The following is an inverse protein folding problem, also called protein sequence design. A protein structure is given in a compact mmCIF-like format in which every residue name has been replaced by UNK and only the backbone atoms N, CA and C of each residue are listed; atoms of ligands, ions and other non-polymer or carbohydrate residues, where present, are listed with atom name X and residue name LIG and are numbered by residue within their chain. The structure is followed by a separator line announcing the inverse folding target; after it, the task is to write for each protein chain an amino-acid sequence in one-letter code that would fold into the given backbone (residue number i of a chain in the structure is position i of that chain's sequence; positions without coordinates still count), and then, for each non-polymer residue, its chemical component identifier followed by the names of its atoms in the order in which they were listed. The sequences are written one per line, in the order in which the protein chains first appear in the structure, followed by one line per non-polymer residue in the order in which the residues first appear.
data_IF_704193680319
#
_entry.id   IF_704193680319
#
_cell.length_a   1.000
_cell.length_b   1.000
_cell.length_c   1.000
_cell.angle_alpha   90.00
_cell.angle_beta   90.00
_cell.angle_gamma   90.00
#
_symmetry.space_group_name_H-M   'P 1'
#
loop_
_entity.id
_entity.type
_entity.pdbx_description
1 polymer ?
#
# COMPACT_ATOMS: atom_id res chain seq x y z
N UNK A 1 -27.49 2.51 -34.90
CA UNK A 1 -26.71 1.06 -34.37
C UNK A 1 -25.19 1.22 -34.10
N UNK A 2 -25.36 0.90 -33.01
CA UNK A 2 -24.12 0.83 -31.57
C UNK A 2 -22.41 0.20 -32.66
N UNK A 3 -21.61 0.81 -32.21
CA UNK A 3 -20.24 0.07 -31.84
C UNK A 3 -19.32 -0.65 -32.59
N UNK A 4 -18.75 0.40 -33.55
CA UNK A 4 -17.15 -0.10 -34.25
C UNK A 4 -16.07 0.62 -33.71
N UNK A 5 -15.84 0.97 -32.96
CA UNK A 5 -13.93 0.90 -32.16
C UNK A 5 -13.67 -0.13 -30.97
N UNK A 6 -13.44 -1.22 -31.15
CA UNK A 6 -12.76 -1.85 -29.99
C UNK A 6 -11.33 -1.74 -30.40
N UNK A 7 -10.97 -0.41 -28.97
CA UNK A 7 -9.44 -0.23 -29.51
C UNK A 7 -8.90 -1.65 -28.67
N UNK A 8 -8.48 -2.84 -29.90
CA UNK A 8 -7.15 -3.33 -29.68
C UNK A 8 -6.22 -3.01 -28.48
N UNK A 9 -6.34 -2.98 -27.28
CA UNK A 9 -4.92 -2.54 -26.36
C UNK A 9 -3.77 -3.71 -26.97
N UNK A 10 -3.07 -3.11 -27.71
CA UNK A 10 -1.56 -3.63 -27.95
C UNK A 10 -1.03 -4.13 -26.69
N UNK A 11 -0.62 -5.72 -26.82
CA UNK A 11 -0.13 -6.23 -25.49
C UNK A 11 1.41 -5.69 -25.39
N UNK A 12 1.63 -5.03 -24.39
CA UNK A 12 2.51 -4.42 -24.03
C UNK A 12 4.06 -5.34 -24.16
N UNK A 13 4.82 -5.42 -24.87
CA UNK A 13 5.97 -6.33 -24.61
C UNK A 13 6.69 -6.18 -23.24
N UNK A 14 6.43 -7.95 -22.63
CA UNK A 14 7.40 -7.98 -21.59
C UNK A 14 8.26 -7.52 -20.60
N UNK A 15 9.21 -7.08 -21.58
CA UNK A 15 10.40 -6.35 -21.46
C UNK A 15 10.23 -5.30 -21.35
N UNK A 16 9.33 -4.45 -21.87
CA UNK A 16 8.71 -2.70 -21.05
C UNK A 16 7.96 -2.53 -20.29
N UNK A 17 6.79 -4.06 -20.07
CA UNK A 17 6.53 -4.48 -18.26
C UNK A 17 7.45 -4.13 -17.26
N UNK A 18 8.77 -5.09 -17.38
CA UNK A 18 9.89 -4.90 -16.32
C UNK A 18 10.12 -3.61 -16.52
N UNK A 19 10.79 -2.85 -17.37
CA UNK A 19 11.68 -1.77 -17.39
C UNK A 19 10.46 -0.43 -17.01
N UNK A 20 9.49 -0.61 -16.89
CA UNK A 20 8.02 0.34 -15.99
C UNK A 20 8.29 -0.52 -14.24
N UNK A 21 8.23 -1.30 -14.30
CA UNK A 21 8.10 -1.95 -12.81
C UNK A 21 9.52 -1.41 -12.30
N UNK A 22 11.15 -1.70 -12.78
CA UNK A 22 12.17 -1.29 -12.65
C UNK A 22 12.11 0.36 -12.23
N UNK A 23 11.39 1.20 -13.08
CA UNK A 23 12.21 2.49 -12.92
C UNK A 23 10.56 3.35 -11.97
N UNK A 24 9.72 2.83 -11.53
CA UNK A 24 8.69 2.76 -10.69
C UNK A 24 9.21 2.34 -9.42
N UNK A 25 9.95 1.55 -8.94
CA UNK A 25 10.84 0.58 -7.98
C UNK A 25 11.64 1.67 -7.61
N UNK A 26 12.72 2.01 -8.40
CA UNK A 26 13.86 2.84 -8.21
C UNK A 26 13.07 4.51 -8.19
N UNK A 27 11.86 5.11 -8.74
CA UNK A 27 11.09 6.28 -8.51
C UNK A 27 11.00 6.00 -7.08
N UNK A 28 10.41 5.46 -6.86
CA UNK A 28 9.88 5.09 -5.32
C UNK A 28 11.17 4.90 -4.18
N UNK A 29 11.76 4.16 -4.44
CA UNK A 29 13.39 4.27 -3.27
C UNK A 29 13.47 5.52 -3.60
N UNK A 30 14.16 6.56 -4.84
CA UNK A 30 14.75 7.68 -4.24
C UNK A 30 14.05 8.78 -3.32
N UNK A 31 12.37 8.51 -4.02
CA UNK A 31 11.73 9.70 -3.54
C UNK A 31 11.19 9.44 -2.33
N UNK A 32 11.56 8.45 -1.52
CA UNK A 32 11.04 7.86 -0.36
C UNK A 32 12.28 8.19 0.71
N UNK A 33 13.05 7.41 -0.06
CA UNK A 33 14.64 7.32 1.15
C UNK A 33 15.27 8.45 2.30
N UNK A 34 14.89 9.75 1.86
CA UNK A 34 15.19 10.98 2.71
C UNK A 34 14.10 10.61 4.17
N UNK A 35 12.85 10.57 3.98
CA UNK A 35 11.34 10.59 4.70
C UNK A 35 12.24 9.26 5.65
N UNK A 36 11.91 7.97 4.47
CA UNK A 36 12.59 6.62 5.73
C UNK A 36 13.55 6.68 6.42
N UNK A 37 14.77 7.34 6.09
CA UNK A 37 15.71 7.38 6.93
C UNK A 37 15.65 8.29 8.20
N UNK A 38 15.11 9.53 7.98
CA UNK A 38 14.72 9.91 9.15
C UNK A 38 14.06 9.71 10.17
N UNK A 39 13.01 8.41 9.55
CA UNK A 39 12.15 7.68 10.05
C UNK A 39 12.76 6.53 10.72
N UNK A 40 14.25 6.07 10.37
CA UNK A 40 15.31 5.12 11.22
C UNK A 40 14.70 3.72 10.23
N UNK A 41 13.86 4.03 8.58
CA UNK A 41 13.04 3.09 8.17
C UNK A 41 13.56 2.71 6.51
N UNK A 42 14.09 1.69 6.05
CA UNK A 42 14.24 1.36 4.90
C UNK A 42 13.98 0.41 3.57
N UNK A 43 13.48 0.86 2.84
CA UNK A 43 13.10 -0.08 1.87
C UNK A 43 14.27 -1.45 1.66
N UNK A 44 13.88 -2.41 2.05
CA UNK A 44 15.19 -3.35 1.87
C UNK A 44 15.62 -3.91 0.26
N UNK A 45 16.51 -3.82 0.38
CA UNK A 45 16.74 -4.66 -1.39
C UNK A 45 16.53 -5.63 -1.45
N UNK A 46 15.95 -6.09 -3.04
CA UNK A 46 14.70 -7.17 -3.11
C UNK A 46 15.27 -7.60 -4.34
N UNK A 47 14.96 -9.00 -4.82
CA UNK A 47 15.18 -9.53 -6.02
C UNK A 47 14.31 -9.81 -6.73
N UNK A 48 13.05 -9.38 -6.34
CA UNK A 48 11.91 -8.79 -7.80
C UNK A 48 10.71 -8.15 -7.48
N UNK A 49 10.00 -7.63 -8.24
CA UNK A 49 8.88 -6.92 -8.29
C UNK A 49 7.89 -6.64 -6.60
N UNK A 50 7.73 -8.11 -6.68
CA UNK A 50 6.63 -8.51 -5.65
C UNK A 50 7.35 -8.56 -4.02
N UNK A 51 8.62 -9.03 -4.21
CA UNK A 51 9.44 -8.80 -2.67
C UNK A 51 9.58 -7.55 -2.24
N UNK A 52 9.78 -6.70 -3.77
CA UNK A 52 9.94 -4.77 -3.15
C UNK A 52 8.49 -4.39 -2.90
N UNK A 53 7.23 -4.63 -3.76
CA UNK A 53 6.16 -4.03 -3.47
C UNK A 53 5.75 -4.60 -1.88
N UNK A 54 6.08 -5.79 -1.19
CA UNK A 54 5.77 -5.89 0.17
C UNK A 54 6.81 -5.19 0.92
N UNK A 55 8.24 -5.27 0.63
CA UNK A 55 8.97 -4.36 1.49
C UNK A 55 8.62 -3.11 1.91
N UNK A 56 8.34 -2.18 0.30
CA UNK A 56 8.03 -1.12 0.03
C UNK A 56 6.27 -0.99 1.22
N UNK A 57 5.42 -2.11 0.69
CA UNK A 57 4.05 -1.78 1.43
C UNK A 57 4.14 -1.64 3.11
N UNK A 58 5.51 -2.10 4.12
CA UNK A 58 5.47 -2.57 5.16
C UNK A 58 6.14 -1.20 5.56
N UNK A 59 7.04 -0.66 4.67
CA UNK A 59 8.13 0.90 5.04
C UNK A 59 7.07 1.46 5.12
N UNK A 60 6.21 1.95 3.87
CA UNK A 60 4.92 3.01 4.18
C UNK A 60 4.01 3.02 5.05
N UNK A 61 3.98 1.45 5.51
CA UNK A 61 2.95 1.50 6.44
C UNK A 61 3.60 1.98 8.06
N UNK A 62 4.62 1.41 8.49
CA UNK A 62 5.90 1.88 9.28
C UNK A 62 5.84 3.39 9.43
N UNK A 63 6.27 4.32 7.76
CA UNK A 63 6.11 5.54 8.10
C UNK A 63 5.12 6.42 8.76
N UNK A 64 3.64 5.68 8.27
CA UNK A 64 2.90 6.36 8.91
C UNK A 64 2.34 6.20 9.94
N UNK A 65 2.57 5.10 10.79
CA UNK A 65 2.51 4.79 12.20
C UNK A 65 3.27 5.93 12.69
N UNK A 66 4.71 6.01 12.38
CA UNK A 66 5.60 6.83 13.20
C UNK A 66 4.86 8.11 12.96
N UNK A 67 4.42 8.66 12.07
CA UNK A 67 3.88 10.18 11.63
C UNK A 67 3.17 10.37 12.70
N UNK A 68 1.90 9.20 13.04
CA UNK A 68 0.44 9.57 13.65
C UNK A 68 0.80 9.29 15.04
N UNK A 69 2.77 8.79 15.21
CA UNK A 69 3.00 8.90 16.99
C UNK A 69 2.22 7.29 17.26
N UNK A 70 2.23 6.42 16.91
CA UNK A 70 1.27 4.82 16.93
C UNK A 70 2.86 3.91 16.51
N UNK A 71 2.46 3.01 17.81
CA UNK A 71 3.43 1.27 17.63
C UNK A 71 2.25 0.50 17.66
N UNK A 72 2.20 0.06 16.53
CA UNK A 72 1.63 -1.14 16.24
C UNK A 72 1.27 -2.63 17.04
N UNK A 73 2.08 -2.60 18.10
CA UNK A 73 2.33 -3.98 18.85
C UNK A 73 1.29 -3.41 19.87
N UNK A 74 1.19 -1.98 20.29
CA UNK A 74 0.14 -1.19 21.01
C UNK A 74 -1.24 -1.23 20.77
N UNK A 75 -1.54 -1.27 19.70
CA UNK A 75 -2.79 -0.81 18.72
C UNK A 75 -3.75 -1.93 19.55
N UNK A 76 -5.13 -1.93 19.48
CA UNK A 76 -6.34 -2.37 19.64
C UNK A 76 -6.14 -3.14 18.63
N UNK A 77 -6.87 -4.22 18.65
CA UNK A 77 -7.38 -5.59 17.46
C UNK A 77 -7.97 -4.49 16.30
N UNK A 78 -9.22 -3.79 16.39
CA UNK A 78 -9.38 -2.70 15.92
C UNK A 78 -8.64 -2.22 14.96
N UNK A 79 -7.94 -1.40 15.75
CA UNK A 79 -6.67 -0.21 15.09
C UNK A 79 -6.00 -1.07 14.11
N UNK A 80 -5.77 -1.96 14.71
CA UNK A 80 -4.67 -2.91 13.94
C UNK A 80 -5.01 -3.56 12.30
N UNK A 81 -6.22 -3.77 12.57
CA UNK A 81 -7.39 -4.16 11.70
C UNK A 81 -7.44 -2.84 10.87
N UNK A 82 -7.44 -1.89 11.13
CA UNK A 82 -7.48 -0.66 10.51
C UNK A 82 -6.28 -0.44 9.47
N UNK A 83 -5.26 -0.61 10.04
CA UNK A 83 -3.70 -0.50 9.68
C UNK A 83 -3.74 -1.58 9.01
N UNK A 84 -3.96 -2.92 8.83
CA UNK A 84 -3.64 -3.95 7.69
C UNK A 84 -4.89 -3.36 6.79
N UNK A 85 -5.94 -2.65 6.68
CA UNK A 85 -6.73 -2.71 5.48
C UNK A 85 -6.04 -1.28 4.96
N UNK A 86 -4.96 -0.51 5.52
CA UNK A 86 -4.53 0.68 4.59
C UNK A 86 -3.44 -0.13 4.12
N UNK A 87 -2.68 -1.00 4.83
CA UNK A 87 -1.44 -1.80 3.93
C UNK A 87 -2.02 -2.59 2.76
N UNK A 88 -3.18 -3.39 2.52
CA UNK A 88 -3.77 -3.92 1.83
C UNK A 88 -3.88 -2.93 0.44
N UNK A 89 -4.73 -1.45 0.89
CA UNK A 89 -4.57 -0.84 -0.05
C UNK A 89 -3.46 0.12 -0.87
N UNK A 90 -2.70 0.16 -0.14
CA UNK A 90 -1.39 0.59 -0.53
C UNK A 90 -0.60 -0.87 -1.54
N UNK A 91 -0.53 -1.89 -0.71
CA UNK A 91 -0.01 -3.54 -1.98
C UNK A 91 -0.89 -3.25 -2.64
N UNK A 92 -2.23 -2.96 -2.70
CA UNK A 92 -2.37 -3.08 -3.97
C UNK A 92 -2.63 -2.17 -5.49
N UNK A 93 -2.13 -0.97 -4.62
CA UNK A 93 -1.59 0.45 -5.50
C UNK A 93 -0.22 -0.08 -5.93
N UNK A 94 0.52 -0.53 -4.94
CA UNK A 94 2.17 -1.16 -5.60
C UNK A 94 2.34 -1.79 -6.61
N UNK A 95 1.22 -3.21 -6.13
CA UNK A 95 1.14 -4.45 -6.93
C UNK A 95 0.60 -3.76 -8.73
N UNK A 96 -0.22 -2.66 -8.76
CA UNK A 96 -0.15 -2.40 -9.99
C UNK A 96 0.48 -1.30 -10.82
N UNK A 97 1.22 -1.02 -9.91
CA UNK A 97 2.15 -0.05 -10.91
C UNK A 97 4.04 -1.19 -11.08
N UNK A 98 3.83 -1.98 -10.20
CA UNK A 98 4.75 -3.05 -10.36
C UNK A 98 5.09 -4.26 -10.90
N UNK A 99 3.32 -4.57 -11.40
CA UNK A 99 3.44 -5.55 -11.90
C UNK A 99 3.35 -7.09 -11.13
N UNK A 100 3.52 -6.75 -9.48
CA UNK A 100 4.00 -7.55 -8.80
C UNK A 100 2.68 -8.74 -8.70
N UNK A 101 2.78 -9.83 -7.81
CA UNK A 101 1.45 -10.74 -7.37
C UNK A 101 1.11 -10.32 -6.16
N UNK A 102 0.06 -9.74 -6.49
CA UNK A 102 -0.87 -9.37 -5.11
C UNK A 102 -1.46 -10.13 -3.99
N UNK A 103 -1.49 -11.60 -4.70
CA UNK A 103 -1.79 -12.30 -3.41
C UNK A 103 -0.29 -13.31 -2.38
N UNK A 104 0.65 -12.77 -3.06
CA UNK A 104 2.23 -13.17 -2.51
C UNK A 104 2.47 -11.71 -1.75
N UNK A 105 2.12 -10.68 -2.28
CA UNK A 105 2.73 -9.26 -1.54
C UNK A 105 1.68 -9.27 -0.15
N UNK A 106 0.39 -9.58 -0.09
CA UNK A 106 -0.36 -9.30 0.84
C UNK A 106 -0.12 -10.54 1.91
N UNK A 107 0.40 -11.86 1.66
CA UNK A 107 1.02 -12.67 2.09
C UNK A 107 2.60 -12.46 3.02
N UNK A 108 3.41 -12.05 2.20
CA UNK A 108 4.66 -11.00 2.93
C UNK A 108 4.31 -10.06 3.83
N UNK A 109 3.41 -8.68 2.74
CA UNK A 109 3.38 -7.54 3.98
C UNK A 109 2.66 -7.78 4.90
N UNK A 110 1.70 -9.28 5.24
CA UNK A 110 0.98 -9.40 5.99
C UNK A 110 1.41 -10.16 7.17
N UNK A 111 2.39 -10.95 7.07
CA UNK A 111 3.53 -11.97 7.99
C UNK A 111 4.30 -11.01 8.74
N UNK A 112 4.73 -9.55 7.84
CA UNK A 112 5.27 -8.63 8.63
C UNK A 112 4.84 -7.96 9.16
N UNK A 113 3.48 -7.38 8.91
CA UNK A 113 2.69 -6.19 10.03
C UNK A 113 2.02 -7.14 11.15
N UNK A 114 1.59 -7.97 10.47
CA UNK A 114 0.80 -9.08 11.56
C UNK A 114 1.44 -10.38 12.43
N UNK A 115 1.48 -10.83 13.52
CA UNK A 115 1.84 -11.74 13.91
C UNK A 115 1.25 -13.02 13.66
N UNK A 116 1.62 -14.33 13.67
CA UNK A 116 1.58 -15.71 12.80
C UNK A 116 -0.09 -15.82 13.46
N UNK A 117 -0.57 -15.64 14.38
CA UNK A 117 -1.94 -15.72 15.37
C UNK A 117 -2.56 -14.87 14.91
N UNK A 118 -2.24 -13.88 14.13
CA UNK A 118 -3.55 -12.51 13.75
C UNK A 118 -3.60 -13.31 11.81
N UNK A 119 -3.15 -14.12 11.92
CA UNK A 119 -3.60 -14.67 9.88
C UNK A 119 -4.95 -14.65 9.45
N UNK A 120 -5.52 -15.03 10.72
CA UNK A 120 -7.51 -15.45 10.40
C UNK A 120 -7.38 -14.04 9.98
N UNK A 121 -6.75 -12.41 10.66
CA UNK A 121 -7.26 -11.62 10.22
C UNK A 121 -7.51 -10.96 8.89
N UNK A 122 -6.17 -11.37 7.77
CA UNK A 122 -5.77 -11.03 7.15
C UNK A 122 -7.42 -11.66 6.02
N UNK A 123 -7.47 -12.87 6.13
CA UNK A 123 -9.10 -13.48 5.57
C UNK A 123 -10.09 -11.98 5.51
N UNK A 124 -10.36 -12.16 7.40
CA UNK A 124 -11.12 -10.55 6.86
C UNK A 124 -10.89 -9.42 6.12
N UNK A 125 -9.80 -9.14 6.17
CA UNK A 125 -8.89 -7.82 5.39
C UNK A 125 -9.69 -8.02 3.86
N UNK A 126 -9.17 -9.04 3.23
CA UNK A 126 -9.75 -9.07 1.99
C UNK A 126 -11.38 -8.97 2.21
N UNK A 127 -12.64 -9.50 2.42
CA UNK A 127 -13.55 -9.09 2.84
C UNK A 127 -14.29 -7.83 2.82
N UNK A 128 -13.81 -7.09 4.06
CA UNK A 128 -13.56 -5.62 4.00
C UNK A 128 -12.98 -4.90 3.13
N UNK A 129 -12.58 -5.50 2.33
CA UNK A 129 -11.99 -4.38 1.19
C UNK A 129 -12.86 -4.38 0.08
N UNK A 130 -13.77 -6.10 0.24
CA UNK A 130 -14.69 -5.86 -0.87
C UNK A 130 -16.06 -5.36 -0.38
N UNK A 131 -16.22 -5.16 0.82
CA UNK A 131 -17.42 -3.99 1.33
C UNK A 131 -16.93 -2.33 1.13
N UNK A 132 -15.48 -2.09 1.45
CA UNK A 132 -15.30 -1.02 1.71
C UNK A 132 -15.48 -0.35 -0.17
N UNK A 133 -14.98 -1.38 -0.92
CA UNK A 133 -15.15 -1.03 -2.69
C UNK A 133 -16.88 -0.53 -2.89
N UNK A 134 -17.41 -1.14 -2.25
CA UNK A 134 -19.05 -1.23 -2.06
C UNK A 134 -19.11 0.21 -1.95
N UNK A 135 -18.27 0.75 -1.03
CA UNK A 135 -18.66 2.26 -0.98
C UNK A 135 -17.97 3.22 -1.14
N UNK A 136 -18.20 2.96 -2.92
CA UNK A 136 -17.25 3.71 -4.25
C UNK A 136 -16.95 4.84 -3.68
N UNK A 137 -17.46 5.98 -3.22
CA UNK A 137 -16.68 7.39 -2.75
C UNK A 137 -15.74 7.65 -1.90
N UNK A 138 -15.61 6.69 -0.46
CA UNK A 138 -14.91 6.49 0.60
C UNK A 138 -13.61 5.85 -0.17
N UNK A 139 -13.80 4.52 -0.82
CA UNK A 139 -12.73 3.92 -1.69
C UNK A 139 -12.31 4.64 -2.37
N UNK A 140 -12.67 5.70 -3.18
CA UNK A 140 -11.90 6.37 -4.37
C UNK A 140 -10.78 7.32 -3.38
N UNK A 141 -11.81 8.17 -2.80
CA UNK A 141 -11.10 9.37 -1.61
C UNK A 141 -9.66 8.74 -1.05
N UNK A 142 -9.47 7.30 -0.52
CA UNK A 142 -8.56 6.72 0.44
C UNK A 142 -7.82 6.56 -0.76
N UNK A 143 -8.17 5.78 -2.16
CA UNK A 143 -7.16 5.18 -2.87
C UNK A 143 -6.46 6.11 -3.64
N UNK A 144 -7.17 7.87 -3.95
CA UNK A 144 -6.53 9.12 -4.39
C UNK A 144 -5.68 9.96 -3.26
N UNK A 145 -5.51 9.50 -1.85
CA UNK A 145 -4.74 10.09 -1.10
C UNK A 145 -3.34 9.03 -1.43
N UNK A 146 -3.72 7.43 -1.26
CA UNK A 146 -2.38 6.85 -1.24
C UNK A 146 -1.63 6.90 -2.66
N UNK A 147 -2.28 7.34 -3.70
CA UNK A 147 -1.93 7.24 -5.00
C UNK A 147 -1.15 8.74 -5.10
N UNK A 148 -1.61 9.83 -4.39
CA UNK A 148 -0.79 11.60 -4.49
C UNK A 148 0.71 10.80 -3.55
N UNK A 149 0.33 9.99 -2.60
CA UNK A 149 1.37 10.28 -1.93
C UNK A 149 2.35 9.35 -2.63
N UNK A 150 2.03 7.86 -3.06
CA UNK A 150 2.45 6.66 -3.84
C UNK A 150 3.68 7.65 -5.56
N UNK A 151 2.23 8.91 -5.97
CA UNK A 151 3.30 8.95 -7.26
C UNK A 151 4.43 10.41 -6.99
N UNK A 152 4.04 10.90 -5.83
CA UNK A 152 4.94 12.51 -5.32
C UNK A 152 5.10 12.24 -4.23
N UNK A 153 6.01 11.32 -3.27
CA UNK A 153 6.12 11.28 -2.13
C UNK A 153 6.79 12.81 -1.23
N UNK A 154 5.88 13.37 -0.50
CA UNK A 154 6.82 14.33 0.00
C UNK A 154 6.20 14.87 1.48
N UNK A 155 6.47 15.75 2.41
CA UNK A 155 6.05 15.84 4.02
C UNK A 155 4.58 15.67 3.95
N UNK A 156 4.09 17.17 2.75
CA UNK A 156 2.70 17.52 2.63
C UNK A 156 1.46 15.82 2.49
N UNK A 157 2.12 15.73 1.30
CA UNK A 157 1.41 14.12 1.19
C UNK A 157 1.33 12.71 1.56
N UNK A 158 2.55 12.70 2.97
CA UNK A 158 2.77 11.88 4.01
C UNK A 158 1.58 12.17 5.06
N UNK A 159 1.67 13.38 5.36
CA UNK A 159 0.64 14.42 6.71
C UNK A 159 -0.63 13.81 5.97
N UNK A 160 -1.01 13.90 4.84
CA UNK A 160 -2.15 13.70 4.42
C UNK A 160 -3.01 12.51 4.41
N UNK A 161 -1.61 11.75 3.83
CA UNK A 161 -2.24 10.22 4.19
C UNK A 161 -2.11 9.70 5.50
N UNK A 162 -1.26 10.08 6.75
CA UNK A 162 -1.46 10.13 7.99
C UNK A 162 -2.28 10.76 8.81
N UNK A 163 -2.59 11.16 8.41
CA UNK A 163 -3.89 12.88 8.60
C UNK A 163 -5.46 11.45 8.43
N UNK A 164 -5.11 10.66 7.65
CA UNK A 164 -6.97 10.12 7.10
C UNK A 164 -6.91 8.80 7.74
N UNK A 165 -4.97 8.14 7.63
CA UNK A 165 -5.33 7.21 8.61
C UNK A 165 -5.77 7.20 10.27
N UNK A 166 -5.33 8.58 11.29
CA UNK A 166 -5.77 8.24 11.90
C UNK A 166 -7.07 9.12 12.72
N UNK A 167 -7.82 9.48 11.27
CA UNK A 167 -9.33 9.94 11.49
C UNK A 167 -9.94 8.25 11.47
N UNK A 168 -9.25 7.06 10.76
CA UNK A 168 -9.95 5.97 10.82
C UNK A 168 -9.72 5.32 12.16
N UNK A 169 -8.83 5.69 12.87
CA UNK A 169 -8.48 4.84 14.09
C UNK A 169 -10.13 4.70 14.94
N UNK A 170 -9.97 4.24 15.82
CA UNK A 170 -11.08 4.40 17.27
C UNK A 170 -10.35 4.58 18.25
N UNK A 171 -10.60 5.94 18.76
CA UNK A 171 -10.39 6.96 19.73
C UNK A 171 -10.64 5.59 21.06
N UNK A 172 -8.95 5.05 21.38
CA UNK A 172 -8.90 4.60 22.63
C UNK A 172 -8.95 5.37 23.98
N UNK A 173 -10.57 5.08 24.25
CA UNK A 173 -11.13 6.13 25.60
C UNK A 173 -10.26 5.84 26.64
#
# INVERSE_FOLDING_TARGET
MLNLFGSRVAAEPEFISELRAVETEDRLRRSTAAMLEAAGLEICDTNTPTEFAAAATVAVMKLVLKVAERDFDSLSVENRFVTGLFGFLIAHNLTRRTNADLGVVLGIAGLDLFSHEEIEQIYKLGSSYRRLRQHRNMHLALKDIIDSFLSHPDEETLSDLSGVYQLCLHQDG
#
